data_IF_155680892553
#
_entry.id   IF_155680892553
#
_cell.length_a   1.000
_cell.length_b   1.000
_cell.length_c   1.000
_cell.angle_alpha   90.00
_cell.angle_beta   90.00
_cell.angle_gamma   90.00
#
_symmetry.space_group_name_H-M   'P 1'
#
loop_
_entity.id
_entity.type
_entity.pdbx_description
1 polymer ?
#
# COMPACT_ATOMS: atom_id res chain seq x y z
N UNK A 1 4.46 12.94 -27.19
CA UNK A 1 5.42 13.80 -26.89
C UNK A 1 5.08 13.74 -25.24
N UNK A 2 6.75 13.52 -24.72
CA UNK A 2 6.71 13.82 -23.24
C UNK A 2 6.42 15.40 -22.55
N UNK A 3 5.60 14.87 -21.64
CA UNK A 3 4.77 16.61 -20.91
C UNK A 3 5.49 16.52 -19.83
N UNK A 4 5.96 15.13 -19.32
CA UNK A 4 7.17 15.50 -17.95
C UNK A 4 8.01 14.83 -18.16
N UNK A 5 9.43 15.64 -17.95
CA UNK A 5 10.30 14.45 -17.80
C UNK A 5 11.37 14.86 -15.85
N UNK A 6 11.52 13.42 -15.82
CA UNK A 6 11.98 13.54 -14.46
C UNK A 6 13.58 13.23 -15.00
N UNK A 7 14.10 13.92 -14.12
CA UNK A 7 15.81 14.16 -14.91
C UNK A 7 16.95 14.03 -13.51
N UNK A 8 17.39 13.06 -13.54
CA UNK A 8 18.58 12.86 -12.72
C UNK A 8 17.92 12.62 -11.16
N UNK A 9 16.64 12.59 -10.57
CA UNK A 9 16.04 13.00 -9.47
C UNK A 9 17.01 11.93 -8.37
N UNK A 10 17.55 12.61 -7.30
CA UNK A 10 17.96 12.23 -6.01
C UNK A 10 17.17 12.35 -4.79
N UNK A 11 16.58 11.60 -3.95
CA UNK A 11 15.98 11.89 -2.48
C UNK A 11 16.37 10.98 -1.47
N UNK A 12 16.94 11.33 -0.43
CA UNK A 12 16.70 10.86 0.81
C UNK A 12 16.04 11.10 1.86
N UNK A 13 15.20 10.41 2.74
CA UNK A 13 14.20 11.10 3.60
C UNK A 13 14.71 9.61 4.92
N UNK A 14 15.02 11.28 6.24
CA UNK A 14 15.84 10.04 7.24
C UNK A 14 16.93 9.08 7.44
N UNK A 15 17.32 9.35 6.08
CA UNK A 15 19.02 8.47 5.45
C UNK A 15 18.41 7.76 5.08
N UNK A 16 17.47 7.34 4.26
CA UNK A 16 16.87 6.23 3.39
C UNK A 16 17.17 6.70 2.23
N UNK A 17 17.36 6.47 1.41
CA UNK A 17 17.46 6.30 0.04
C UNK A 17 16.00 6.23 -0.66
N UNK A 18 15.43 7.29 -1.28
CA UNK A 18 14.16 6.92 -1.58
C UNK A 18 14.47 6.89 -3.62
N UNK A 19 15.15 7.86 -4.35
CA UNK A 19 15.33 8.00 -5.40
C UNK A 19 17.07 7.82 -5.71
N UNK A 20 17.42 7.33 -6.61
CA UNK A 20 19.12 7.03 -6.51
C UNK A 20 19.34 7.40 -8.02
N UNK A 21 19.74 8.53 -9.11
CA UNK A 21 19.69 8.98 -9.89
C UNK A 21 18.99 8.69 -11.09
N UNK A 22 17.58 8.77 -10.34
CA UNK A 22 15.92 8.22 -11.21
C UNK A 22 16.01 9.07 -12.70
N UNK A 23 15.92 8.78 -13.73
CA UNK A 23 15.33 9.53 -14.61
C UNK A 23 14.58 9.00 -15.81
N UNK A 24 13.01 9.70 -16.04
CA UNK A 24 11.92 9.03 -16.37
C UNK A 24 10.86 9.74 -17.28
N UNK A 25 10.70 9.52 -18.63
CA UNK A 25 9.60 10.13 -19.52
C UNK A 25 8.64 10.04 -19.23
N UNK A 26 7.30 10.94 -19.13
CA UNK A 26 5.80 10.59 -19.09
C UNK A 26 5.73 11.44 -20.51
N UNK A 27 4.88 10.59 -21.09
CA UNK A 27 3.86 11.31 -22.39
C UNK A 27 2.68 11.45 -22.41
N UNK A 28 1.74 12.49 -23.01
CA UNK A 28 0.62 12.09 -23.39
C UNK A 28 -0.35 11.61 -23.48
N UNK A 29 -1.52 11.37 -22.83
CA UNK A 29 -2.45 10.23 -22.52
C UNK A 29 -1.90 9.19 -22.25
N UNK A 30 -0.60 8.75 -21.53
CA UNK A 30 -0.65 7.75 -20.69
C UNK A 30 -1.37 7.87 -19.42
N UNK A 31 -1.27 6.12 -19.20
CA UNK A 31 -2.08 5.24 -18.37
C UNK A 31 -1.50 4.86 -17.05
N UNK A 32 -0.57 5.29 -16.15
CA UNK A 32 0.49 4.99 -15.59
C UNK A 32 0.02 4.64 -13.92
N UNK A 33 0.70 3.20 -14.10
CA UNK A 33 0.52 2.90 -12.61
C UNK A 33 1.65 3.00 -11.85
N UNK A 34 1.77 3.54 -10.53
CA UNK A 34 3.38 3.22 -10.19
C UNK A 34 2.64 1.99 -8.71
N UNK A 35 3.91 1.42 -8.53
CA UNK A 35 3.78 -0.08 -7.48
C UNK A 35 5.22 0.35 -7.16
N UNK A 36 5.26 -0.77 -6.10
CA UNK A 36 6.41 -0.83 -5.29
C UNK A 36 5.97 -1.39 -3.83
N UNK A 37 6.91 -1.38 -3.08
CA UNK A 37 6.73 -1.67 -1.55
C UNK A 37 6.58 -0.89 -1.01
N UNK A 38 6.06 -0.60 0.28
CA UNK A 38 5.39 0.03 1.20
C UNK A 38 6.85 1.05 1.55
N UNK A 39 6.78 2.62 1.95
CA UNK A 39 7.85 3.08 1.99
C UNK A 39 9.54 2.89 0.77
N UNK A 40 8.49 2.97 -0.08
CA UNK A 40 9.97 3.11 -1.86
C UNK A 40 9.90 4.43 -2.11
N UNK A 41 8.83 5.64 -2.00
CA UNK A 41 8.65 6.59 -2.32
C UNK A 41 7.69 6.81 -3.28
N UNK A 42 6.50 5.66 -3.16
CA UNK A 42 5.45 6.24 -4.24
C UNK A 42 4.84 7.13 -4.13
N UNK A 43 4.31 7.92 -2.75
CA UNK A 43 3.89 9.25 -2.39
C UNK A 43 4.45 10.47 -3.12
N UNK A 44 5.79 9.83 -2.59
CA UNK A 44 6.72 11.05 -2.65
C UNK A 44 7.29 11.81 -4.14
N UNK A 45 6.95 9.87 -5.10
CA UNK A 45 7.08 10.74 -6.62
C UNK A 45 5.58 11.50 -7.15
N UNK A 46 4.66 11.15 -6.90
CA UNK A 46 3.36 11.77 -6.77
C UNK A 46 3.85 13.57 -6.24
N UNK A 47 4.07 13.38 -4.87
CA UNK A 47 3.99 14.82 -4.32
C UNK A 47 5.25 15.72 -5.24
N UNK A 48 6.59 14.98 -6.14
CA UNK A 48 7.47 15.65 -6.96
C UNK A 48 6.79 15.99 -8.28
N UNK A 49 6.31 15.34 -8.73
CA UNK A 49 5.38 15.57 -10.01
C UNK A 49 4.52 17.10 -9.49
N UNK A 50 3.86 16.79 -8.31
CA UNK A 50 3.00 17.71 -8.26
C UNK A 50 3.36 19.44 -8.04
N UNK A 51 5.01 18.93 -7.79
CA UNK A 51 5.84 20.05 -7.32
C UNK A 51 5.39 20.51 -6.03
N UNK A 52 5.18 19.83 -4.79
CA UNK A 52 4.72 19.96 -3.95
C UNK A 52 6.11 19.34 -3.30
N UNK A 53 6.73 18.53 -3.68
CA UNK A 53 8.14 18.42 -2.68
C UNK A 53 9.40 18.40 -4.46
N UNK A 54 10.51 19.25 -3.73
CA UNK A 54 11.63 19.00 -4.29
C UNK A 54 12.39 17.91 -3.85
N UNK A 55 13.46 17.56 -5.27
CA UNK A 55 13.91 16.52 -5.22
C UNK A 55 15.37 17.17 -4.33
N UNK A 56 16.27 16.34 -4.02
CA UNK A 56 17.76 16.46 -3.28
C UNK A 56 18.30 17.18 -4.64
N UNK A 57 18.53 16.44 -5.60
CA UNK A 57 19.38 16.47 -6.81
C UNK A 57 18.39 16.26 -7.50
N UNK A 58 19.16 16.85 -9.28
CA UNK A 58 18.11 16.46 -10.46
C UNK A 58 16.90 17.67 -10.13
N UNK A 59 16.15 17.67 -11.37
CA UNK A 59 15.21 18.20 -11.62
C UNK A 59 13.63 17.29 -12.35
N UNK A 60 12.80 18.48 -12.33
CA UNK A 60 11.14 17.56 -13.15
C UNK A 60 10.90 18.75 -13.83
N UNK A 61 10.79 18.54 -15.21
CA UNK A 61 10.41 19.58 -16.47
C UNK A 61 9.15 19.16 -17.02
N UNK A 62 8.22 20.31 -16.52
CA UNK A 62 6.75 20.43 -16.77
C UNK A 62 7.23 20.60 -18.54
N UNK A 63 5.88 20.97 -19.15
CA UNK A 63 5.40 21.35 -20.09
C UNK A 63 4.51 22.36 -19.91
N UNK A 64 4.86 23.53 -20.21
CA UNK A 64 4.57 25.14 -19.74
C UNK A 64 2.87 25.09 -20.25
N UNK A 65 2.38 25.17 -19.34
CA UNK A 65 0.91 25.22 -19.13
C UNK A 65 0.19 24.26 -19.15
N UNK A 66 0.79 23.34 -18.55
CA UNK A 66 0.02 21.84 -18.05
C UNK A 66 -0.48 22.19 -16.64
N UNK A 67 -1.48 21.40 -16.71
CA UNK A 67 -2.33 21.97 -15.08
C UNK A 67 -2.09 20.57 -14.67
N UNK A 68 -2.12 20.07 -13.34
CA UNK A 68 -1.44 18.93 -12.76
C UNK A 68 -2.61 19.11 -11.62
N UNK A 69 -3.92 18.19 -11.37
CA UNK A 69 -4.45 17.54 -10.71
C UNK A 69 -4.35 16.86 -9.23
N UNK A 70 -3.88 17.09 -8.33
CA UNK A 70 -3.43 15.60 -7.00
C UNK A 70 -4.64 15.48 -6.25
N UNK A 71 -4.50 13.87 -6.03
CA UNK A 71 -5.31 13.73 -5.38
C UNK A 71 -4.56 12.88 -4.39
N UNK A 72 -4.52 13.66 -2.72
CA UNK A 72 -3.14 13.25 -1.56
C UNK A 72 -4.10 11.92 -1.45
N UNK A 73 -3.25 11.39 -0.56
CA UNK A 73 -3.34 10.20 -0.14
C UNK A 73 -4.41 10.56 1.42
N UNK A 74 -4.19 11.81 2.08
CA UNK A 74 -4.89 12.20 3.06
C UNK A 74 -4.72 13.33 2.47
N UNK A 75 -6.14 13.90 2.26
CA UNK A 75 -6.52 15.31 1.77
C UNK A 75 -6.93 16.04 3.42
N UNK A 76 -6.54 17.60 3.29
CA UNK A 76 -6.64 18.44 4.31
C UNK A 76 -8.26 18.88 3.93
N UNK A 77 -9.44 18.65 5.15
CA UNK A 77 -10.67 19.03 5.22
C UNK A 77 -10.71 19.97 6.34
N UNK A 78 -10.99 20.96 5.97
CA UNK A 78 -11.70 22.44 6.62
C UNK A 78 -13.13 21.78 6.95
N UNK A 79 -13.08 22.37 8.26
CA UNK A 79 -14.64 21.94 9.11
C UNK A 79 -15.47 22.55 9.41
N UNK A 80 -15.70 23.88 8.68
CA UNK A 80 -16.20 24.86 8.18
C UNK A 80 -16.98 24.44 6.77
N UNK A 81 -16.50 23.97 6.15
CA UNK A 81 -16.73 23.89 4.36
C UNK A 81 -18.22 23.18 4.40
N UNK A 82 -19.04 23.39 3.38
CA UNK A 82 -19.92 22.00 3.38
C UNK A 82 -19.90 21.64 1.92
N UNK A 83 -20.20 19.88 1.71
CA UNK A 83 -19.19 19.21 0.87
C UNK A 83 -19.27 20.06 -0.61
N UNK A 84 -20.59 20.64 -0.99
CA UNK A 84 -20.54 21.50 -2.31
C UNK A 84 -19.62 22.93 -2.45
N UNK A 85 -19.31 23.66 -1.38
CA UNK A 85 -18.08 24.55 -1.50
C UNK A 85 -16.75 24.24 -1.31
N UNK A 86 -16.79 22.77 -0.55
CA UNK A 86 -15.69 22.16 -0.63
C UNK A 86 -14.98 21.79 -2.08
N UNK A 87 -16.10 21.28 -3.00
CA UNK A 87 -15.54 20.12 -3.98
C UNK A 87 -15.26 21.29 -5.01
N UNK A 88 -16.14 22.53 -5.38
CA UNK A 88 -16.05 23.93 -5.74
C UNK A 88 -14.92 25.02 -5.71
N UNK A 89 -14.59 24.64 -4.04
CA UNK A 89 -13.26 25.98 -3.97
C UNK A 89 -11.82 25.82 -4.91
N UNK A 90 -12.31 27.24 -4.74
CA UNK A 90 -11.09 27.79 -6.01
C UNK A 90 -11.53 28.37 -7.98
N UNK A 91 -12.86 27.28 -7.69
CA UNK A 91 -13.61 27.72 -8.99
C UNK A 91 -14.24 29.06 -8.74
N UNK A 92 -14.23 29.64 -10.60
CA UNK A 92 -14.66 31.22 -10.38
C UNK A 92 -16.35 30.83 -10.04
N UNK A 93 -16.79 31.47 -9.40
CA UNK A 93 -17.99 31.67 -8.79
C UNK A 93 -19.63 31.58 -9.40
N UNK A 94 -19.13 31.31 -11.06
CA UNK A 94 -20.13 31.62 -12.08
C UNK A 94 -20.09 30.43 -12.86
N UNK A 95 -19.57 29.29 -12.26
CA UNK A 95 -19.86 28.11 -13.70
C UNK A 95 -20.84 27.29 -13.47
N UNK A 96 -22.10 27.01 -13.83
CA UNK A 96 -23.04 26.47 -13.56
C UNK A 96 -22.94 24.98 -14.11
N UNK A 97 -21.98 24.89 -15.29
CA UNK A 97 -21.49 23.74 -15.95
C UNK A 97 -21.38 22.67 -14.67
N UNK A 98 -19.90 23.40 -13.76
CA UNK A 98 -18.89 22.73 -13.14
C UNK A 98 -19.88 22.52 -11.94
N UNK A 99 -20.47 23.25 -11.09
CA UNK A 99 -21.66 22.92 -10.22
C UNK A 99 -22.59 22.07 -10.55
N UNK A 100 -22.98 21.74 -11.70
CA UNK A 100 -24.12 20.73 -11.86
C UNK A 100 -23.48 19.31 -12.46
N UNK A 101 -22.15 19.58 -12.98
CA UNK A 101 -20.98 17.95 -12.59
C UNK A 101 -20.59 17.23 -11.64
N UNK A 102 -20.30 18.43 -10.42
CA UNK A 102 -19.81 18.27 -9.14
C UNK A 102 -21.03 17.73 -8.52
N UNK A 103 -22.46 18.21 -8.03
CA UNK A 103 -23.03 17.53 -7.70
C UNK A 103 -23.55 16.18 -8.46
N UNK A 104 -23.91 16.06 -9.80
CA UNK A 104 -23.83 14.47 -10.66
C UNK A 104 -22.28 13.41 -9.52
N UNK A 105 -21.96 14.11 -9.75
CA UNK A 105 -20.26 13.24 -9.26
C UNK A 105 -20.52 12.89 -7.73
N UNK A 106 -20.88 13.45 -7.32
CA UNK A 106 -21.50 13.82 -5.58
C UNK A 106 -22.52 12.37 -5.27
N UNK A 107 -23.59 12.81 -6.22
CA UNK A 107 -24.41 11.80 -6.10
C UNK A 107 -24.28 10.28 -6.60
N UNK A 108 -23.51 10.35 -7.44
CA UNK A 108 -23.28 9.09 -8.11
C UNK A 108 -22.40 8.41 -7.35
N UNK A 109 -21.72 8.94 -6.45
CA UNK A 109 -20.38 8.78 -5.08
C UNK A 109 -21.71 8.27 -3.99
N UNK A 110 -22.81 8.57 -4.15
CA UNK A 110 -23.79 8.44 -3.05
C UNK A 110 -23.36 9.73 -1.63
N UNK A 111 -23.43 10.63 -2.14
CA UNK A 111 -23.25 11.98 -1.41
C UNK A 111 -24.71 12.94 -1.64
N UNK A 112 -25.89 12.82 -1.19
CA UNK A 112 -27.21 13.32 -2.44
C UNK A 112 -27.32 14.86 -0.95
N UNK A 113 -26.77 14.84 0.30
CA UNK A 113 -27.05 16.05 0.49
C UNK A 113 -25.73 16.84 0.59
N UNK A 114 -25.85 18.20 -0.39
CA UNK A 114 -24.64 18.66 -1.10
C UNK A 114 -24.04 20.09 -0.11
N UNK A 115 -25.24 20.24 0.83
CA UNK A 115 -24.81 21.31 1.71
C UNK A 115 -24.37 21.10 3.35
N UNK A 116 -24.35 19.49 3.65
CA UNK A 116 -23.98 19.09 4.85
C UNK A 116 -22.50 19.48 5.11
N UNK A 117 -22.17 19.97 6.20
CA UNK A 117 -20.72 20.08 6.68
C UNK A 117 -20.18 18.84 6.61
N UNK A 118 -18.88 19.34 6.40
CA UNK A 118 -17.95 18.26 5.88
C UNK A 118 -17.39 17.24 7.25
N UNK A 119 -17.47 18.27 8.58
CA UNK A 119 -17.53 17.42 9.70
C UNK A 119 -18.43 16.28 9.94
N UNK A 120 -19.49 16.15 9.47
CA UNK A 120 -20.64 14.87 9.27
C UNK A 120 -20.13 14.08 8.30
N UNK A 121 -19.39 14.32 7.92
CA UNK A 121 -19.18 13.54 7.09
C UNK A 121 -18.43 11.69 7.31
N UNK A 122 -18.43 10.96 7.32
CA UNK A 122 -17.57 9.49 7.73
C UNK A 122 -16.35 9.85 6.99
N UNK A 123 -15.14 9.37 7.19
CA UNK A 123 -13.65 9.26 6.57
C UNK A 123 -13.65 9.05 4.84
N UNK A 124 -14.74 7.67 4.77
CA UNK A 124 -15.03 7.44 3.38
C UNK A 124 -15.34 8.48 2.54
N UNK A 125 -16.77 9.01 3.07
CA UNK A 125 -17.58 10.28 2.19
C UNK A 125 -16.89 11.54 2.15
N UNK A 126 -16.18 12.04 3.01
CA UNK A 126 -14.99 12.72 2.79
C UNK A 126 -13.66 12.58 1.94
N UNK A 127 -13.36 11.25 1.77
CA UNK A 127 -12.50 11.19 0.62
C UNK A 127 -12.87 11.31 -0.86
N UNK A 128 -14.52 10.27 -0.64
CA UNK A 128 -14.85 10.62 -2.18
C UNK A 128 -15.26 12.08 -2.85
N UNK A 129 -15.46 13.02 -1.74
CA UNK A 129 -15.71 14.13 -1.73
C UNK A 129 -14.30 15.22 -2.39
N UNK A 130 -13.48 14.86 -1.69
CA UNK A 130 -12.00 15.00 -2.49
C UNK A 130 -11.69 14.60 -3.78
N UNK A 131 -11.51 13.08 -4.01
CA UNK A 131 -11.78 12.65 -5.32
C UNK A 131 -12.66 13.14 -6.12
N UNK A 132 -14.15 13.72 -5.91
CA UNK A 132 -14.73 14.70 -6.61
C UNK A 132 -14.21 16.06 -7.19
N UNK A 133 -13.79 16.38 -6.27
CA UNK A 133 -13.25 17.92 -6.43
C UNK A 133 -11.62 17.81 -7.07
N UNK A 134 -11.33 16.43 -7.27
CA UNK A 134 -9.84 16.72 -7.66
C UNK A 134 -10.65 16.32 -9.64
N UNK A 135 -11.51 15.86 -9.16
CA UNK A 135 -11.74 15.18 -10.75
C UNK A 135 -13.00 16.27 -11.73
N UNK A 136 -13.40 17.42 -10.61
CA UNK A 136 -14.50 18.41 -11.46
C UNK A 136 -13.51 19.49 -11.68
N UNK A 137 -11.81 19.82 -11.03
CA UNK A 137 -11.01 20.51 -11.50
C UNK A 137 -10.71 20.53 -13.29
N UNK A 138 -10.30 21.68 -14.15
CA UNK A 138 -9.84 21.36 -15.05
C UNK A 138 -7.96 21.25 -15.44
N UNK A 139 -8.12 19.84 -15.84
CA UNK A 139 -6.59 19.46 -16.05
C UNK A 139 -6.29 18.83 -16.57
N UNK A 140 -4.90 18.35 -17.20
CA UNK A 140 -4.17 17.81 -18.60
C UNK A 140 -3.31 16.30 -17.81
N UNK A 141 -2.92 16.70 -16.41
CA UNK A 141 -2.56 15.20 -16.05
C UNK A 141 -3.07 15.65 -14.64
N UNK A 142 -3.74 14.01 -14.13
CA UNK A 142 -3.95 13.07 -13.14
C UNK A 142 -3.19 12.80 -12.51
N UNK A 143 -2.86 12.81 -11.12
CA UNK A 143 -2.54 12.21 -9.74
C UNK A 143 -3.46 11.73 -8.69
N UNK A 144 -3.08 10.30 -8.77
CA UNK A 144 -4.03 9.78 -8.12
C UNK A 144 -3.48 8.85 -7.26
N UNK A 145 -2.93 9.50 -5.79
CA UNK A 145 -2.76 8.70 -4.82
C UNK A 145 -3.70 7.94 -3.28
N UNK A 146 -3.64 6.48 -4.04
CA UNK A 146 -4.71 5.50 -3.41
C UNK A 146 -5.76 6.00 -3.31
N UNK A 147 -6.33 6.11 -4.82
CA UNK A 147 -7.85 6.44 -5.15
C UNK A 147 -8.80 5.37 -4.63
N UNK A 148 -8.59 4.15 -4.96
CA UNK A 148 -9.69 2.85 -4.69
C UNK A 148 -10.18 2.31 -3.39
N UNK A 149 -9.31 3.09 -2.35
CA UNK A 149 -9.40 3.14 -0.70
C UNK A 149 -10.68 3.55 -0.41
N UNK A 150 -11.79 3.08 -0.02
CA UNK A 150 -12.92 3.43 0.72
C UNK A 150 -14.22 3.06 -0.19
N UNK A 151 -13.63 2.87 -1.57
CA UNK A 151 -14.32 2.87 -2.41
C UNK A 151 -15.14 1.18 -2.81
N UNK A 152 -16.60 0.95 -2.76
CA UNK A 152 -17.19 -0.02 -3.39
C UNK A 152 -16.82 -0.42 -4.95
N UNK A 153 -17.73 -1.43 -5.03
CA UNK A 153 -17.56 -2.24 -6.20
C UNK A 153 -17.98 -1.50 -7.39
N UNK A 154 -18.86 -0.68 -7.28
CA UNK A 154 -20.35 -0.04 -8.41
C UNK A 154 -19.44 1.50 -8.38
N UNK A 155 -18.96 2.00 -7.42
CA UNK A 155 -17.71 3.38 -7.42
C UNK A 155 -16.32 2.66 -8.28
N UNK A 156 -16.08 1.86 -8.04
CA UNK A 156 -14.43 1.45 -8.73
C UNK A 156 -15.13 1.36 -9.98
N UNK A 157 -15.85 0.46 -10.36
CA UNK A 157 -16.41 0.21 -11.81
C UNK A 157 -16.62 1.41 -12.53
N UNK A 158 -17.32 2.66 -11.37
CA UNK A 158 -17.63 4.21 -12.20
C UNK A 158 -16.04 4.96 -12.25
N UNK A 159 -15.39 4.70 -11.89
CA UNK A 159 -13.99 5.03 -11.95
C UNK A 159 -13.44 4.63 -12.87
N UNK A 160 -13.31 3.37 -13.16
CA UNK A 160 -12.45 2.81 -14.13
C UNK A 160 -13.18 3.64 -15.83
N UNK A 161 -14.68 3.36 -15.51
CA UNK A 161 -15.06 4.20 -17.22
C UNK A 161 -14.56 5.45 -17.01
N UNK A 162 -14.60 6.20 -15.97
CA UNK A 162 -14.11 7.56 -16.14
C UNK A 162 -12.60 7.66 -17.04
N UNK A 163 -11.75 7.12 -15.83
CA UNK A 163 -10.69 6.92 -16.40
C UNK A 163 -10.06 6.94 -17.79
N UNK A 164 -10.95 5.23 -18.15
CA UNK A 164 -10.98 5.20 -19.21
C UNK A 164 -11.20 5.90 -20.58
N UNK A 165 -11.95 6.51 -20.27
CA UNK A 165 -13.08 7.90 -21.26
C UNK A 165 -12.04 8.82 -21.30
N UNK A 166 -10.91 9.34 -20.13
CA UNK A 166 -10.33 10.72 -20.07
C UNK A 166 -9.35 10.21 -20.85
N UNK A 167 -8.95 11.23 -21.67
CA UNK A 167 -8.24 11.40 -22.38
C UNK A 167 -6.49 12.13 -22.30
N UNK A 168 -6.29 12.46 -21.15
CA UNK A 168 -5.45 13.04 -20.73
C UNK A 168 -4.30 11.59 -20.23
N UNK A 169 -3.44 12.77 -19.42
CA UNK A 169 -2.16 11.48 -18.61
C UNK A 169 -2.62 11.43 -17.45
N UNK A 170 -2.59 10.28 -16.70
CA UNK A 170 -3.27 9.68 -15.41
C UNK A 170 -2.01 8.97 -14.90
N UNK A 171 -1.50 9.25 -13.65
CA UNK A 171 -0.37 8.33 -12.76
C UNK A 171 -1.24 8.49 -11.64
N UNK A 172 -0.82 7.02 -11.28
CA UNK A 172 -1.76 6.12 -10.05
C UNK A 172 -1.04 5.34 -9.30
N UNK A 173 -1.36 5.49 -8.09
CA UNK A 173 -0.41 4.87 -6.79
C UNK A 173 -1.79 4.44 -6.47
N UNK A 174 -1.93 2.42 -6.60
CA UNK A 174 -2.79 2.22 -5.97
C UNK A 174 -2.57 0.47 -5.55
N UNK A 175 -3.07 -0.33 -4.63
CA UNK A 175 -2.91 -1.42 -4.44
C UNK A 175 -3.30 -2.70 -4.99
N UNK A 176 -4.94 -2.26 -5.66
CA UNK A 176 -5.78 -2.80 -6.44
C UNK A 176 -5.40 -3.00 -7.92
N UNK A 177 -5.05 -4.43 -7.92
CA UNK A 177 -4.25 -4.62 -9.02
C UNK A 177 -5.21 -5.33 -10.01
N UNK A 178 -6.79 -5.31 -9.76
CA UNK A 178 -7.64 -5.53 -11.26
C UNK A 178 -7.77 -4.55 -11.34
N UNK A 179 -7.77 -2.99 -10.52
CA UNK A 179 -8.01 -1.43 -11.74
C UNK A 179 -7.25 -1.44 -12.01
N UNK A 180 -5.45 -1.56 -11.78
CA UNK A 180 -3.84 -1.55 -12.17
C UNK A 180 -4.36 -2.08 -13.80
N UNK A 181 -5.01 -3.39 -13.68
CA UNK A 181 -4.88 -4.14 -14.88
C UNK A 181 -5.96 -3.82 -16.11
N UNK A 182 -7.01 -2.83 -15.54
CA UNK A 182 -7.90 -2.46 -16.10
C UNK A 182 -7.63 -0.84 -16.89
N UNK A 183 -6.98 -0.09 -16.11
CA UNK A 183 -6.79 0.81 -16.15
C UNK A 183 -5.44 1.46 -17.14
N UNK A 184 -4.66 0.44 -16.21
CA UNK A 184 -2.72 1.23 -16.42
C UNK A 184 -2.75 0.81 -17.88
N UNK A 185 -2.20 1.13 -19.21
CA UNK A 185 -1.12 0.82 -20.46
C UNK A 185 0.42 1.00 -20.15
N UNK A 186 0.51 1.37 -19.04
CA UNK A 186 2.32 1.55 -18.56
C UNK A 186 2.60 1.34 -17.04
N UNK A 187 3.37 0.47 -16.30
CA UNK A 187 3.53 0.52 -15.06
C UNK A 187 5.23 1.05 -14.60
N UNK A 188 5.49 1.89 -13.99
CA UNK A 188 6.26 2.44 -13.16
C UNK A 188 6.55 1.41 -11.58
N UNK A 189 7.64 0.52 -11.73
CA UNK A 189 7.39 -0.20 -10.74
C UNK A 189 9.06 0.72 -9.93
N UNK A 190 9.06 0.93 -8.90
CA UNK A 190 9.98 1.62 -7.53
C UNK A 190 10.63 0.46 -6.67
N UNK A 191 11.96 0.21 -7.32
CA UNK A 191 12.61 -0.75 -6.86
C UNK A 191 14.22 0.13 -6.25
N UNK A 192 14.31 -0.69 -4.79
CA UNK A 192 15.52 0.19 -4.41
C UNK A 192 16.02 1.05 -4.65
N UNK A 193 15.28 2.17 -4.99
CA UNK A 193 15.72 3.81 -5.03
C UNK A 193 15.84 3.84 -6.61
N UNK A 194 15.02 3.07 -7.65
CA UNK A 194 15.12 3.20 -9.01
C UNK A 194 13.50 3.08 -9.80
N UNK A 195 13.96 3.16 -10.63
CA UNK A 195 12.37 3.25 -11.77
C UNK A 195 12.90 2.16 -12.93
N UNK A 196 11.87 1.39 -12.72
CA UNK A 196 11.84 0.60 -13.78
C UNK A 196 10.40 0.45 -14.98
N UNK A 197 10.77 0.79 -15.92
CA UNK A 197 9.35 1.12 -16.84
C UNK A 197 9.30 0.39 -18.02
N UNK A 198 7.71 -0.49 -17.33
CA UNK A 198 7.17 -1.19 -18.32
C UNK A 198 5.90 -0.77 -19.14
N UNK A 199 5.97 -1.03 -20.11
CA UNK A 199 4.66 -0.18 -21.66
C UNK A 199 3.72 -1.69 -21.78
N UNK A 200 2.93 -2.11 -20.29
CA UNK A 200 1.93 -3.12 -20.37
C UNK A 200 1.28 -2.52 -19.20
N UNK A 201 0.29 -3.74 -18.83
CA UNK A 201 -0.67 -3.71 -18.26
C UNK A 201 -0.29 -4.50 -17.08
N UNK A 202 -1.19 -4.60 -15.25
CA UNK A 202 -0.78 -5.32 -14.46
C UNK A 202 -0.23 -7.00 -14.76
N UNK A 203 -0.81 -7.44 -15.44
CA UNK A 203 -0.80 -8.79 -15.41
C UNK A 203 0.42 -9.07 -16.58
N UNK A 204 0.57 -8.47 -17.49
CA UNK A 204 1.80 -8.65 -18.60
C UNK A 204 3.05 -7.93 -17.55
N UNK A 205 3.07 -6.82 -17.01
CA UNK A 205 4.23 -6.54 -15.95
C UNK A 205 4.57 -7.53 -15.09
N UNK A 206 3.83 -8.57 -14.64
CA UNK A 206 4.29 -9.41 -13.51
C UNK A 206 5.04 -10.62 -14.48
N UNK A 207 5.04 -10.87 -15.65
CA UNK A 207 5.93 -11.46 -16.65
C UNK A 207 7.04 -11.30 -16.60
N UNK A 208 6.80 -9.91 -17.16
CA UNK A 208 8.33 -8.80 -17.57
C UNK A 208 8.91 -8.75 -16.18
N UNK A 209 8.51 -8.86 -15.37
CA UNK A 209 9.18 -8.54 -14.09
C UNK A 209 10.07 -9.78 -13.55
N UNK A 210 9.16 -11.02 -13.57
CA UNK A 210 10.03 -12.02 -13.65
C UNK A 210 11.06 -12.25 -14.62
N UNK A 211 11.12 -12.18 -15.74
CA UNK A 211 11.84 -11.68 -17.23
C UNK A 211 13.41 -11.32 -16.36
N UNK A 212 12.96 -10.08 -15.92
CA UNK A 212 14.30 -8.93 -15.53
C UNK A 212 15.23 -9.96 -14.48
N UNK A 213 14.58 -10.14 -13.39
CA UNK A 213 14.92 -10.80 -12.43
C UNK A 213 15.55 -11.79 -12.80
N UNK A 214 15.75 -13.04 -13.62
CA UNK A 214 15.74 -14.09 -13.99
C UNK A 214 17.50 -13.57 -14.64
N UNK A 215 16.81 -12.69 -15.54
CA UNK A 215 18.35 -12.21 -16.51
C UNK A 215 19.24 -11.30 -15.43
N UNK A 216 18.60 -10.65 -14.63
CA UNK A 216 19.74 -9.75 -13.66
C UNK A 216 20.16 -10.80 -12.32
N UNK A 217 20.00 -12.38 -11.71
CA UNK A 217 20.29 -13.44 -11.43
C UNK A 217 21.50 -14.33 -12.37
N UNK A 218 20.97 -13.94 -13.59
CA UNK A 218 22.14 -15.12 -15.03
C UNK A 218 22.93 -13.64 -15.02
N UNK A 219 22.98 -12.95 -14.97
CA UNK A 219 24.35 -11.86 -15.28
C UNK A 219 25.01 -11.73 -14.25
N UNK A 220 24.49 -11.87 -12.87
CA UNK A 220 25.24 -12.04 -11.66
C UNK A 220 26.09 -13.36 -11.12
N UNK A 221 25.71 -14.33 -11.37
CA UNK A 221 26.09 -15.66 -11.94
C UNK A 221 27.47 -15.75 -12.81
N UNK A 222 27.20 -15.09 -13.72
CA UNK A 222 28.34 -14.83 -14.67
C UNK A 222 29.38 -14.06 -14.35
N UNK A 223 29.17 -12.86 -13.50
CA UNK A 223 29.80 -12.34 -13.21
C UNK A 223 30.59 -12.35 -11.73
N UNK A 224 29.87 -13.22 -11.20
CA UNK A 224 30.87 -13.92 -9.86
C UNK A 224 31.97 -15.24 -10.46
N UNK A 225 30.95 -16.18 -11.67
CA UNK A 225 32.25 -17.05 -12.25
C UNK A 225 33.25 -15.83 -12.66
N UNK A 226 33.34 -15.16 -13.35
CA UNK A 226 34.63 -14.61 -14.18
C UNK A 226 35.29 -13.85 -13.04
N UNK A 227 34.72 -13.02 -12.06
CA UNK A 227 35.13 -12.49 -10.72
C UNK A 227 36.19 -13.98 -9.67
N UNK A 228 35.46 -15.13 -9.61
CA UNK A 228 36.49 -15.80 -9.07
C UNK A 228 37.66 -16.03 -9.80
N UNK A 229 37.37 -16.57 -11.27
CA UNK A 229 38.58 -17.03 -11.99
C UNK A 229 39.87 -15.71 -12.01
N UNK A 230 39.29 -14.19 -12.34
CA UNK A 230 40.13 -13.12 -11.31
C UNK A 230 40.55 -12.94 -10.58
N UNK A 231 40.41 -13.53 -9.55
CA UNK A 231 40.93 -13.35 -8.03
C UNK A 231 41.75 -14.37 -8.20
N UNK A 232 41.49 -16.06 -8.63
CA UNK A 232 42.77 -16.68 -8.61
C UNK A 232 43.60 -16.27 -9.72
N UNK A 233 43.44 -16.04 -10.44
CA UNK A 233 44.54 -15.31 -11.04
C UNK A 233 45.68 -14.27 -10.65
N UNK A 234 44.80 -13.48 -9.84
CA UNK A 234 45.25 -12.45 -9.04
C UNK A 234 45.92 -12.99 -7.76
N UNK A 235 45.57 -14.08 -7.29
CA UNK A 235 46.82 -15.07 -6.46
C UNK A 235 47.87 -15.52 -6.63
N UNK A 236 47.88 -15.78 -7.99
CA UNK A 236 48.78 -16.39 -8.41
C UNK A 236 50.39 -15.20 -8.90
N UNK A 237 50.41 -13.88 -8.04
CA UNK A 237 51.25 -13.45 -7.80
C UNK A 237 51.67 -12.66 -9.20
N UNK A 238 50.84 -12.25 -10.28
CA UNK A 238 50.97 -11.16 -11.32
C UNK A 238 51.26 -9.68 -11.07
N UNK A 239 52.73 -9.88 -10.62
CA UNK A 239 53.21 -8.27 -11.07
C UNK A 239 53.02 -7.47 -12.17
N UNK A 240 52.50 -6.35 -11.83
CA UNK A 240 51.80 -5.03 -12.66
C UNK A 240 53.26 -4.30 -13.41
N UNK A 241 54.05 -5.57 -14.43
CA UNK A 241 54.37 -4.99 -15.19
C UNK A 241 54.34 -4.75 -16.73
N UNK A 242 53.38 -4.76 -17.09
CA UNK A 242 52.81 -4.73 -18.64
C UNK A 242 51.56 -3.93 -18.40
N UNK A 243 51.02 -3.16 -19.63
CA UNK A 243 50.01 -2.45 -19.39
C UNK A 243 48.54 -3.44 -20.19
N UNK A 244 48.75 -4.50 -20.06
CA UNK A 244 47.44 -5.63 -20.16
C UNK A 244 47.25 -6.10 -18.86
N UNK A 245 47.92 -6.32 -17.88
CA UNK A 245 48.18 -6.43 -16.68
C UNK A 245 47.35 -5.52 -16.13
N UNK A 246 47.63 -4.06 -16.10
CA UNK A 246 46.79 -3.22 -15.40
C UNK A 246 46.09 -2.97 -15.83
N UNK A 247 45.19 -2.94 -17.12
CA UNK A 247 44.27 -2.82 -17.39
C UNK A 247 43.32 -3.86 -16.87
N UNK A 248 43.93 -4.94 -16.92
CA UNK A 248 43.28 -6.48 -15.90
C UNK A 248 42.84 -6.31 -14.71
N UNK A 249 43.81 -5.77 -13.77
CA UNK A 249 43.32 -5.26 -12.47
C UNK A 249 42.55 -4.58 -12.37
N UNK A 250 42.67 -3.19 -13.08
CA UNK A 250 41.39 -2.29 -13.25
C UNK A 250 40.10 -3.22 -13.62
N UNK A 251 39.91 -3.78 -14.07
CA UNK A 251 38.70 -4.79 -14.78
C UNK A 251 38.19 -5.56 -13.55
N UNK A 252 39.39 -5.92 -12.35
CA UNK A 252 38.81 -7.09 -11.19
C UNK A 252 38.74 -5.95 -10.25
N UNK A 253 38.99 -4.79 -10.17
CA UNK A 253 38.40 -3.74 -9.61
C UNK A 253 37.02 -3.41 -9.80
N UNK A 254 36.80 -2.65 -11.31
CA UNK A 254 35.14 -2.73 -11.47
C UNK A 254 34.06 -4.24 -11.22
N UNK A 255 35.14 -5.33 -11.44
CA UNK A 255 34.07 -6.39 -11.08
C UNK A 255 33.43 -6.63 -9.69
N UNK A 256 34.92 -6.26 -8.69
CA UNK A 256 34.70 -6.43 -7.28
C UNK A 256 33.69 -5.04 -6.88
N UNK A 257 33.52 -4.08 -7.29
CA UNK A 257 32.43 -3.09 -7.41
C UNK A 257 31.34 -3.08 -7.49
N UNK A 258 30.92 -3.99 -8.50
CA UNK A 258 29.57 -4.55 -8.79
C UNK A 258 29.00 -4.85 -7.86
N UNK A 259 27.86 -4.46 -7.08
CA UNK A 259 26.51 -5.23 -6.46
C UNK A 259 25.99 -6.10 -6.61
N UNK A 260 25.36 -7.03 -6.27
CA UNK A 260 24.60 -8.39 -6.38
C UNK A 260 23.14 -7.69 -6.25
N UNK A 261 22.35 -7.96 -6.49
CA UNK A 261 20.95 -7.61 -7.38
C UNK A 261 20.04 -8.36 -5.80
N UNK A 262 19.62 -7.29 -5.11
CA UNK A 262 19.27 -7.48 -3.92
C UNK A 262 17.93 -8.00 -3.59
N UNK A 263 18.02 -9.45 -3.03
CA UNK A 263 16.55 -10.11 -3.02
C UNK A 263 15.57 -9.90 -2.17
N UNK A 264 14.65 -9.27 -2.47
CA UNK A 264 13.17 -9.02 -1.27
C UNK A 264 13.27 -10.34 -0.16
N UNK A 265 13.76 -9.98 1.08
CA UNK A 265 12.75 -11.34 1.82
C UNK A 265 11.45 -11.51 1.83
N UNK A 266 10.97 -12.76 1.35
CA UNK A 266 10.07 -12.90 1.41
C UNK A 266 9.09 -13.44 3.26
N UNK A 267 8.22 -12.89 3.27
CA UNK A 267 7.50 -13.16 4.37
C UNK A 267 6.50 -14.58 4.54
N UNK A 268 7.75 -14.82 5.21
CA UNK A 268 7.21 -16.51 5.21
C UNK A 268 6.49 -16.16 7.18
N UNK A 269 5.20 -16.78 7.36
CA UNK A 269 3.96 -16.58 8.18
C UNK A 269 3.75 -18.35 8.14
N UNK A 270 4.95 -19.39 9.13
CA UNK A 270 4.19 -20.02 9.77
C UNK A 270 3.71 -20.11 11.14
N UNK A 271 2.00 -19.93 11.04
CA UNK A 271 1.71 -20.00 12.78
C UNK A 271 1.04 -21.60 12.79
N UNK A 272 1.00 -22.09 14.15
CA UNK A 272 0.98 -23.20 14.40
C UNK A 272 -0.17 -23.09 15.30
N UNK A 273 -1.82 -22.81 14.32
CA UNK A 273 -2.92 -23.21 15.27
C UNK A 273 -3.13 -24.12 16.25
N UNK A 274 -3.37 -23.48 17.27
CA UNK A 274 -3.85 -24.32 18.41
C UNK A 274 -5.20 -25.25 18.06
N UNK A 275 -5.15 -26.58 18.60
CA UNK A 275 -6.15 -27.17 18.34
C UNK A 275 -7.57 -27.00 18.81
N UNK A 276 -8.17 -26.86 17.45
CA UNK A 276 -9.65 -26.68 17.56
C UNK A 276 -10.59 -27.52 18.28
N UNK A 277 -11.15 -27.40 19.25
CA UNK A 277 -12.51 -28.23 19.65
C UNK A 277 -13.25 -28.69 18.72
N UNK A 278 -14.42 -29.39 18.76
CA UNK A 278 -15.37 -29.57 17.87
C UNK A 278 -16.31 -28.06 18.02
N UNK A 279 -16.73 -27.66 18.77
CA UNK A 279 -17.59 -26.48 18.73
C UNK A 279 -16.44 -25.14 18.25
N UNK A 280 -17.03 -24.36 17.34
CA UNK A 280 -16.37 -23.46 16.48
C UNK A 280 -17.17 -21.91 16.88
N UNK A 281 -17.16 -21.19 15.90
CA UNK A 281 -17.72 -20.04 16.18
C UNK A 281 -19.72 -19.98 16.25
N UNK A 282 -20.28 -19.77 16.57
CA UNK A 282 -21.67 -20.12 16.32
C UNK A 282 -22.82 -18.86 16.32
N UNK A 283 -23.05 -18.24 15.44
CA UNK A 283 -24.21 -16.95 15.47
C UNK A 283 -25.71 -17.41 15.48
N UNK A 284 -26.33 -17.03 16.71
CA UNK A 284 -27.75 -17.66 16.55
C UNK A 284 -28.91 -16.30 16.61
N UNK A 285 -29.80 -16.01 15.50
CA UNK A 285 -30.53 -15.01 15.58
C UNK A 285 -30.28 -13.53 15.60
N UNK A 286 -28.71 -13.44 15.21
CA UNK A 286 -27.91 -11.89 15.17
C UNK A 286 -29.18 -11.01 14.82
N UNK A 287 -29.54 -10.15 15.20
CA UNK A 287 -29.75 -8.94 14.97
C UNK A 287 -29.20 -7.42 15.37
N UNK A 288 -28.83 -6.36 14.75
CA UNK A 288 -28.21 -5.24 14.51
C UNK A 288 -28.74 -4.27 13.85
N UNK A 289 -28.83 -2.74 14.82
CA UNK A 289 -29.43 -1.72 13.62
C UNK A 289 -28.73 -0.41 14.36
N UNK A 290 -28.81 0.75 14.02
CA UNK A 290 -28.19 1.84 14.25
C UNK A 290 -29.59 2.90 13.85
N UNK A 291 -29.70 3.46 14.64
CA UNK A 291 -30.78 4.35 14.56
C UNK A 291 -32.31 3.77 13.83
N UNK A 292 -32.87 4.00 12.48
CA UNK A 292 -33.62 3.61 11.56
C UNK A 292 -33.25 2.42 10.66
N UNK A 293 -31.56 2.12 10.81
CA UNK A 293 -30.92 2.07 9.75
C UNK A 293 -30.93 0.02 10.51
N UNK A 294 -31.24 -0.76 9.74
CA UNK A 294 -31.31 -2.15 9.93
C UNK A 294 -29.75 -2.78 9.46
N UNK A 295 -28.95 -3.08 9.92
CA UNK A 295 -27.72 -3.67 9.33
C UNK A 295 -27.09 -5.09 9.16
N UNK A 296 -28.03 -5.99 10.00
CA UNK A 296 -28.28 -7.13 9.95
C UNK A 296 -29.52 -8.00 10.54
N UNK A 297 -30.31 -9.02 9.90
CA UNK A 297 -31.74 -8.82 10.63
C UNK A 297 -31.41 -10.66 10.11
N UNK A 298 -31.68 -10.72 11.90
CA UNK A 298 -32.12 -12.27 12.02
C UNK A 298 -30.98 -13.89 11.53
N UNK A 299 -29.69 -12.89 11.39
CA UNK A 299 -28.75 -13.90 11.09
C UNK A 299 -28.07 -14.79 11.50
N UNK A 300 -28.12 -16.17 11.06
CA UNK A 300 -27.75 -17.68 11.38
C UNK A 300 -26.54 -18.39 11.08
N UNK A 301 -25.01 -18.08 11.15
CA UNK A 301 -23.89 -18.68 11.09
C UNK A 301 -23.22 -19.40 12.06
N UNK A 302 -23.12 -20.74 11.60
CA UNK A 302 -21.84 -21.64 11.87
C UNK A 302 -20.58 -21.28 11.22
N UNK A 303 -19.38 -20.80 11.67
CA UNK A 303 -18.17 -21.19 11.03
C UNK A 303 -17.55 -22.96 11.36
N UNK A 304 -17.06 -23.23 9.83
CA UNK A 304 -16.49 -24.53 10.28
C UNK A 304 -15.21 -24.16 10.49
N UNK A 305 -14.65 -25.86 11.38
CA UNK A 305 -12.95 -25.42 10.82
C UNK A 305 -12.82 -25.26 9.82
N UNK A 306 -10.67 -24.80 10.00
CA UNK A 306 -10.66 -24.45 8.07
C UNK A 306 -11.12 -23.80 7.62
N UNK A 307 -12.02 -23.43 7.78
CA UNK A 307 -12.73 -22.30 6.49
C UNK A 307 -12.23 -21.21 6.78
N UNK A 308 -11.97 -20.99 5.32
CA UNK A 308 -12.21 -19.59 5.50
C UNK A 308 -12.95 -18.81 4.43
N UNK A 309 -13.56 -17.54 5.28
CA UNK A 309 -14.83 -17.03 5.19
C UNK A 309 -14.54 -15.54 4.64
N UNK A 310 -15.07 -15.29 3.54
CA UNK A 310 -14.97 -13.79 3.00
C UNK A 310 -16.33 -13.18 2.82
N UNK A 311 -16.54 -12.39 3.89
CA UNK A 311 -17.50 -11.08 4.17
C UNK A 311 -17.65 -9.77 2.63
N UNK A 312 -18.32 -10.30 1.77
CA UNK A 312 -18.50 -9.27 0.38
C UNK A 312 -19.91 -8.09 0.93
N UNK A 313 -19.49 -7.08 0.41
CA UNK A 313 -20.65 -6.29 0.46
C UNK A 313 -20.80 -4.64 0.08
N UNK A 314 -21.50 -3.44 -0.23
CA UNK A 314 -21.58 -2.08 -0.18
C UNK A 314 -20.44 -2.03 0.93
N UNK A 315 -20.16 -0.56 1.33
CA UNK A 315 -19.90 0.22 2.46
C UNK A 315 -21.30 0.53 2.84
N UNK A 316 -20.64 0.51 4.30
CA UNK A 316 -22.51 0.72 5.33
C UNK A 316 -23.22 -0.17 5.29
N UNK A 317 -23.27 -1.40 4.60
CA UNK A 317 -23.92 -2.66 5.38
C UNK A 317 -23.62 -3.41 5.98
N UNK A 318 -22.50 -3.47 7.24
CA UNK A 318 -22.60 -3.75 8.86
C UNK A 318 -21.28 -5.00 8.52
N UNK A 319 -21.08 -4.96 7.83
CA UNK A 319 -19.34 -5.97 7.57
C UNK A 319 -18.59 -6.31 8.86
N UNK A 320 -18.15 -4.48 9.09
CA UNK A 320 -17.18 -4.58 10.32
C UNK A 320 -17.97 -4.82 11.63
N UNK A 321 -19.42 -4.56 11.20
CA UNK A 321 -20.54 -4.60 12.57
C UNK A 321 -20.04 -5.86 12.88
N UNK A 322 -20.78 -6.58 12.24
CA UNK A 322 -20.51 -8.53 11.88
C UNK A 322 -19.32 -9.14 12.43
N UNK A 323 -18.39 -8.21 12.18
CA UNK A 323 -17.10 -9.10 12.63
C UNK A 323 -16.67 -8.71 13.78
N UNK A 324 -17.01 -7.32 14.10
CA UNK A 324 -16.65 -6.76 15.61
C UNK A 324 -17.72 -7.35 16.47
N UNK A 325 -19.10 -8.40 16.16
CA UNK A 325 -19.98 -8.26 17.13
C UNK A 325 -19.45 -10.10 17.44
N UNK A 326 -18.58 -11.01 16.50
CA UNK A 326 -18.08 -12.09 16.39
C UNK A 326 -17.19 -11.84 17.85
N UNK A 327 -15.75 -10.42 17.05
CA UNK A 327 -14.96 -10.38 18.33
C UNK A 327 -15.17 -9.80 19.78
N UNK A 328 -16.66 -9.64 19.87
CA UNK A 328 -17.43 -9.40 21.70
C UNK A 328 -16.74 -7.52 21.50
N UNK A 329 -16.86 -7.14 20.74
CA UNK A 329 -16.69 -6.03 20.74
C UNK A 329 -17.88 -5.31 20.34
N UNK A 330 -18.94 -5.54 20.16
CA UNK A 330 -20.19 -4.65 20.32
C UNK A 330 -21.41 -5.88 20.49
N UNK A 331 -21.81 -5.95 21.38
CA UNK A 331 -23.34 -6.43 21.49
C UNK A 331 -24.36 -6.51 20.82
N UNK A 332 -24.98 -8.01 19.97
CA UNK A 332 -25.80 -7.61 19.02
C UNK A 332 -27.22 -7.17 19.89
N UNK A 333 -28.18 -6.31 19.10
CA UNK A 333 -29.42 -6.09 19.38
C UNK A 333 -30.53 -7.32 20.40
N UNK A 334 -30.08 -8.13 19.29
CA UNK A 334 -30.61 -9.67 19.74
C UNK A 334 -29.73 -10.34 19.48
N UNK A 335 -30.46 -11.74 19.69
CA UNK A 335 -29.60 -12.94 19.25
C UNK A 335 -28.51 -13.39 20.09
N UNK A 336 -27.81 -14.03 19.96
CA UNK A 336 -26.48 -14.74 20.81
C UNK A 336 -25.12 -14.93 19.72
N UNK A 337 -24.16 -14.98 20.65
CA UNK A 337 -22.98 -15.39 20.02
C UNK A 337 -21.95 -16.66 20.87
N UNK A 338 -21.98 -18.03 19.96
CA UNK A 338 -21.61 -18.69 21.23
C UNK A 338 -20.15 -19.15 20.42
N UNK A 339 -19.04 -18.92 21.17
CA UNK A 339 -17.67 -19.41 21.11
C UNK A 339 -17.21 -20.15 21.71
N UNK A 340 -16.67 -21.51 21.17
CA UNK A 340 -16.18 -22.70 21.67
C UNK A 340 -14.63 -22.51 22.67
N UNK A 341 -15.02 -23.25 23.97
CA UNK A 341 -14.10 -23.04 24.88
C UNK A 341 -12.52 -23.17 24.57
N UNK A 342 -12.29 -23.97 23.23
CA UNK A 342 -10.63 -24.11 22.66
C UNK A 342 -10.40 -22.87 21.53
N UNK A 343 -11.42 -22.29 21.66
CA UNK A 343 -11.52 -20.40 20.59
C UNK A 343 -10.72 -19.61 21.01
N UNK A 344 -9.22 -19.25 20.83
CA UNK A 344 -9.11 -18.21 20.90
C UNK A 344 -8.77 -17.31 19.51
N UNK A 345 -10.14 -16.07 19.64
CA UNK A 345 -9.88 -14.76 18.43
C UNK A 345 -8.72 -14.33 18.78
N UNK A 346 -8.21 -13.77 17.20
CA UNK A 346 -7.43 -13.03 16.68
C UNK A 346 -8.10 -11.82 15.96
N UNK A 347 -8.34 -10.63 16.55
CA UNK A 347 -9.29 -9.86 15.93
C UNK A 347 -8.07 -8.39 15.26
N UNK A 348 -8.19 -8.19 14.10
CA UNK A 348 -6.99 -7.09 13.49
C UNK A 348 -8.28 -6.17 12.89
N UNK A 349 -8.20 -5.09 13.38
CA UNK A 349 -8.82 -4.08 13.42
C UNK A 349 -8.36 -3.43 12.13
N UNK A 350 -9.54 -2.44 10.84
CA UNK A 350 -8.96 -1.66 10.34
C UNK A 350 -8.12 -0.65 10.20
N UNK A 351 -8.66 0.12 11.67
CA UNK A 351 -7.27 1.03 11.75
C UNK A 351 -6.71 0.28 13.30
N UNK A 352 -5.25 1.01 12.56
CA UNK A 352 -4.25 0.27 14.13
C UNK A 352 -4.53 1.19 15.46
N UNK A 353 -4.78 0.35 16.38
CA UNK A 353 -5.21 0.69 17.85
C UNK A 353 -3.73 1.56 17.96
N UNK A 354 -4.26 2.72 18.66
CA UNK A 354 -3.30 3.76 20.05
C UNK A 354 -2.24 2.99 20.13
N UNK A 355 -0.98 3.17 19.85
CA UNK A 355 0.42 1.86 20.37
C UNK A 355 0.49 3.46 21.76
N UNK A 356 1.44 2.86 22.46
CA UNK A 356 2.78 3.11 23.64
C UNK A 356 3.46 3.50 22.31
N UNK A 357 4.35 4.98 22.03
CA UNK A 357 5.38 5.42 21.00
C UNK A 357 6.21 5.32 21.71
N UNK A 358 6.60 5.59 23.28
CA UNK A 358 7.67 5.30 23.95
C UNK A 358 8.27 4.31 23.63
N UNK A 359 7.25 2.98 23.66
CA UNK A 359 7.92 1.60 23.73
C UNK A 359 8.36 0.77 22.72
N UNK A 360 9.67 0.20 23.06
CA UNK A 360 10.33 -0.70 21.44
C UNK A 360 9.59 -1.57 20.92
N UNK A 361 9.70 -1.44 20.10
CA UNK A 361 8.92 -2.42 19.08
C UNK A 361 9.06 -4.01 19.66
N UNK A 362 10.39 -4.49 20.14
CA UNK A 362 10.34 -5.78 20.45
C UNK A 362 9.68 -5.65 21.87
N UNK A 363 9.64 -4.89 22.84
CA UNK A 363 9.03 -4.89 24.17
C UNK A 363 7.42 -4.79 23.54
N UNK A 364 6.75 -4.20 23.04
CA UNK A 364 5.62 -4.12 22.55
C UNK A 364 5.10 -5.82 22.18
N UNK A 365 5.63 -6.48 21.45
CA UNK A 365 5.43 -7.92 21.47
C UNK A 365 5.36 -9.23 22.48
N UNK A 366 7.05 -8.42 23.18
CA UNK A 366 7.04 -9.27 24.48
C UNK A 366 5.73 -8.97 25.45
N UNK A 367 5.43 -8.31 25.40
CA UNK A 367 3.70 -7.55 26.56
C UNK A 367 2.90 -8.63 25.89
N UNK A 368 2.88 -9.38 24.82
CA UNK A 368 1.69 -10.32 24.39
C UNK A 368 2.48 -11.82 24.99
N UNK A 369 3.70 -11.94 24.76
CA UNK A 369 4.21 -13.45 25.04
C UNK A 369 5.63 -13.27 24.39
N UNK A 370 6.46 -14.15 25.22
CA UNK A 370 8.31 -14.13 25.15
C UNK A 370 8.47 -15.04 24.40
N UNK A 371 7.55 -15.92 23.93
CA UNK A 371 7.79 -17.16 22.95
C UNK A 371 6.82 -17.46 22.70
N UNK A 372 6.69 -18.12 21.00
CA UNK A 372 5.38 -18.38 20.53
C UNK A 372 5.61 -19.58 20.18
N UNK A 373 4.82 -20.68 20.39
CA UNK A 373 5.27 -22.31 20.42
C UNK A 373 4.48 -22.13 18.58
N UNK A 374 5.49 -22.95 18.18
CA UNK A 374 5.39 -23.67 16.62
C UNK A 374 5.81 -25.30 16.51
N UNK A 375 5.64 -25.47 14.99
CA UNK A 375 5.57 -26.89 15.14
C UNK A 375 7.22 -27.42 15.42
N UNK A 376 8.21 -27.04 15.07
CA UNK A 376 9.63 -26.70 15.64
C UNK A 376 9.96 -26.23 16.64
N UNK A 377 9.34 -25.79 17.13
CA UNK A 377 9.63 -25.59 18.68
C UNK A 377 8.97 -24.53 19.16
N UNK A 378 10.26 -23.16 19.81
CA UNK A 378 9.49 -22.13 20.56
C UNK A 378 10.57 -20.79 19.75
N UNK A 379 8.97 -20.07 18.80
CA UNK A 379 9.99 -18.91 18.07
C UNK A 379 10.25 -17.90 19.04
N UNK A 380 11.26 -16.80 19.40
CA UNK A 380 11.46 -16.02 19.98
C UNK A 380 10.93 -14.76 19.26
N UNK A 381 10.34 -13.34 20.70
CA UNK A 381 10.11 -12.37 19.98
C UNK A 381 10.63 -11.55 19.15
N UNK A 382 12.27 -11.84 18.94
CA UNK A 382 13.05 -11.09 18.47
C UNK A 382 13.23 -11.72 16.83
N UNK A 383 12.93 -13.58 17.15
CA UNK A 383 12.91 -14.09 15.80
C UNK A 383 11.49 -13.84 14.78
N UNK A 384 10.87 -13.85 15.12
CA UNK A 384 9.49 -13.05 14.59
C UNK A 384 9.12 -11.94 14.19
N UNK A 385 9.92 -10.73 14.57
CA UNK A 385 10.04 -9.64 14.47
C UNK A 385 11.02 -9.71 13.27
N UNK A 386 12.08 -10.30 13.25
CA UNK A 386 12.98 -10.29 11.78
C UNK A 386 12.27 -11.27 10.82
N UNK A 387 11.39 -12.43 10.92
CA UNK A 387 10.68 -12.81 9.79
C UNK A 387 9.54 -11.71 9.31
N UNK A 388 9.44 -11.00 10.54
CA UNK A 388 8.25 -9.78 9.71
C UNK A 388 9.22 -8.75 9.40
N UNK A 389 10.57 -8.73 8.77
CA UNK A 389 11.38 -7.63 8.34
C UNK A 389 11.49 -6.42 9.12
N UNK A 390 11.86 -6.70 10.15
CA UNK A 390 12.63 -5.88 11.06
C UNK A 390 13.38 -5.98 11.69
N UNK A 391 14.48 -5.12 11.09
CA UNK A 391 15.51 -5.31 11.52
C UNK A 391 16.38 -5.33 12.99
N UNK A 392 17.51 -5.85 13.20
CA UNK A 392 17.64 -5.46 14.63
C UNK A 392 17.88 -4.30 15.23
N UNK A 393 18.08 -3.13 14.29
CA UNK A 393 18.36 -1.82 14.47
C UNK A 393 16.37 -1.01 14.77
N UNK A 394 15.53 -1.63 13.95
CA UNK A 394 14.11 -1.61 14.33
C UNK A 394 13.50 -1.85 15.71
N UNK A 395 13.86 -3.31 15.89
CA UNK A 395 13.24 -3.98 16.99
C UNK A 395 13.50 -3.05 18.35
N UNK A 396 14.93 -2.49 18.26
CA UNK A 396 15.00 -1.74 19.63
C UNK A 396 14.67 0.18 19.55
N UNK A 397 13.85 0.61 18.61
CA UNK A 397 13.70 1.75 18.00
C UNK A 397 12.38 2.10 18.51
N UNK A 398 12.28 2.88 18.87
CA UNK A 398 10.88 3.50 19.79
C UNK A 398 9.60 2.99 18.66
N UNK A 399 8.41 3.28 18.93
CA UNK A 399 7.28 2.29 17.56
C UNK A 399 7.09 3.83 17.61
N UNK A 400 7.18 5.23 17.50
CA UNK A 400 7.22 6.53 17.35
C UNK A 400 7.81 6.92 15.84
N UNK A 401 9.55 6.07 15.39
CA UNK A 401 9.95 5.91 13.94
C UNK A 401 9.32 5.02 13.53
N UNK A 402 8.56 4.41 13.44
CA UNK A 402 7.86 3.47 12.01
C UNK A 402 6.72 4.35 11.57
N UNK A 403 7.10 3.41 9.94
CA UNK A 403 5.93 4.38 9.66
C UNK A 403 4.26 3.57 9.52
N UNK A 404 3.48 4.31 9.17
CA UNK A 404 2.33 3.83 9.24
C UNK A 404 2.21 2.03 8.75
N UNK A 405 3.22 1.93 7.75
CA UNK A 405 2.54 0.38 7.02
C UNK A 405 3.77 -0.47 7.97
N UNK A 406 4.75 0.41 8.55
CA UNK A 406 5.80 -0.84 9.35
C UNK A 406 4.77 -0.75 11.16
N UNK A 407 4.03 0.07 11.12
CA UNK A 407 2.82 -0.25 12.47
C UNK A 407 1.83 -1.05 12.56
N UNK A 408 1.35 -0.92 11.37
CA UNK A 408 0.23 -2.07 10.42
C UNK A 408 0.44 -3.72 10.58
N UNK A 409 1.82 -3.58 9.97
CA UNK A 409 2.56 -4.92 10.03
C UNK A 409 3.05 -5.53 11.80
N UNK A 410 3.63 -4.46 12.69
CA UNK A 410 3.79 -4.75 14.09
C UNK A 410 2.11 -5.12 14.86
N UNK A 411 1.26 -4.54 14.36
CA UNK A 411 -0.04 -5.07 14.84
C UNK A 411 -0.22 -6.27 14.33
N UNK A 412 -0.49 -6.50 12.91
CA UNK A 412 -0.57 -7.88 12.39
C UNK A 412 0.58 -8.90 13.01
N UNK A 413 1.70 -8.96 13.67
CA UNK A 413 2.30 -9.46 14.19
C UNK A 413 1.70 -10.08 15.82
N UNK A 414 1.47 -8.66 16.27
CA UNK A 414 0.87 -8.90 17.62
C UNK A 414 -0.41 -9.64 17.35
N UNK A 415 -1.23 -9.72 16.84
CA UNK A 415 -2.63 -10.11 16.73
C UNK A 415 -2.10 -11.64 16.48
N UNK A 416 -0.64 -12.42 15.14
CA UNK A 416 -0.69 -13.34 15.28
C UNK A 416 0.16 -14.26 16.64
N UNK A 417 0.93 -13.66 17.16
CA UNK A 417 1.49 -13.83 18.45
C UNK A 417 0.76 -14.23 19.75
N UNK A 418 -0.43 -13.38 19.77
CA UNK A 418 -1.28 -13.81 20.92
C UNK A 418 -1.84 -15.55 20.54
N UNK A 419 -1.18 -16.40 19.41
CA UNK A 419 -1.22 -17.82 19.45
C UNK A 419 -2.98 -18.32 18.85
N UNK A 420 -3.88 -16.93 18.41
CA UNK A 420 -4.67 -17.53 17.87
C UNK A 420 -5.32 -18.43 17.06
N UNK A 421 -6.34 -19.34 17.05
CA UNK A 421 -6.86 -19.90 16.39
C UNK A 421 -8.11 -19.76 15.55
N UNK A 422 -8.91 -18.98 15.58
CA UNK A 422 -9.54 -18.22 14.45
C UNK A 422 -9.26 -16.48 14.51
N UNK A 423 -9.00 -15.93 13.38
CA UNK A 423 -8.31 -14.82 12.85
C UNK A 423 -9.63 -14.21 12.48
N UNK A 424 -10.09 -12.66 12.66
CA UNK A 424 -10.98 -11.81 12.13
C UNK A 424 -10.15 -11.14 11.45
N UNK A 425 -10.39 -10.75 10.40
CA UNK A 425 -9.71 -9.38 9.85
C UNK A 425 -10.59 -8.02 9.08
N UNK A 426 -10.45 -6.68 9.50
CA UNK A 426 -11.37 -6.41 9.25
C UNK A 426 -10.58 -5.16 8.00
N UNK A 427 -10.38 -5.64 6.93
CA UNK A 427 -10.01 -5.10 6.27
C UNK A 427 -8.21 -4.88 5.98
#
# INVERSE_FOLDING_TARGET
MNIINIEHISKIFGGKVIFDDVSCGISEGEKIGVIGINGTGKTTLLRVLAGLEQPDEGQVITQNGIRIAYLQQNPAFPEEKTVLSYVTDGMWDMDWTLQSEAKSMLNQLGIVDHEQPLAELSGGQRRKAALVRTLVQDFDVLLLDEPTNHLDNEMLTWLEDYLNRYKGTVIMVTHDRYFLDRVSNRILELDHGKIYSYEANYSKFLELKVQREEMALATERKRQSVLRMELEWAKRGCRARSTKQRARLERLEALKAGKAPVSDATLEIEATAARMGRKTVELHHISKRYGEKVLIDDFDYIVLKNQRLGIIGPNGCGKSTLIKIIAGLIEPDSGSVEIGETIQLGYFAQEVPDMNTEQRVIDYIKDVAEYLPTKDGKISASQMLERFLFTPEMQYAPVSKLSGGEKKRLYLLKVIFTGANVYLFDE
#
